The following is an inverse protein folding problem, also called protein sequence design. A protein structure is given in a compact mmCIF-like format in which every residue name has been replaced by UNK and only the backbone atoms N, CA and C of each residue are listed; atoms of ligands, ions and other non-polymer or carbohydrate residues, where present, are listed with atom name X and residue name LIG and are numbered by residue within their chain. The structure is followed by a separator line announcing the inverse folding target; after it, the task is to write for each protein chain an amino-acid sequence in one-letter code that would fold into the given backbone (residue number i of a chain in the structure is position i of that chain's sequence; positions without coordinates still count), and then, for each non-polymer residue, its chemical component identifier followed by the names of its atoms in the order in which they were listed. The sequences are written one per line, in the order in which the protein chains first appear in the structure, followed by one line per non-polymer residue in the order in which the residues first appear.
data_IF_678760155137
#
_entry.id   IF_678760155137
#
_cell.length_a   1.000
_cell.length_b   1.000
_cell.length_c   1.000
_cell.angle_alpha   90.00
_cell.angle_beta   90.00
_cell.angle_gamma   90.00
#
_symmetry.space_group_name_H-M   'P 1'
#
loop_
_entity.id
_entity.type
_entity.pdbx_description
1 polymer ?
#
# COMPACT_ATOMS: atom_id res chain seq x y z
N UNK A 1 -23.25 43.54 -12.41
CA UNK A 1 -24.48 44.51 -12.76
C UNK A 1 -25.40 43.71 -12.74
N UNK A 2 -26.36 43.74 -12.28
CA UNK A 2 -27.70 42.92 -12.17
C UNK A 2 -28.41 43.90 -13.31
N UNK A 3 -29.01 43.17 -14.71
CA UNK A 3 -29.99 43.45 -15.08
C UNK A 3 -31.16 43.30 -15.04
N UNK A 4 -32.36 44.33 -15.22
CA UNK A 4 -34.14 44.16 -14.85
C UNK A 4 -34.54 42.63 -15.45
N UNK A 5 -34.13 41.73 -15.65
CA UNK A 5 -34.65 40.62 -15.57
C UNK A 5 -34.39 39.63 -14.81
N UNK A 6 -34.45 39.27 -13.58
CA UNK A 6 -34.42 37.85 -12.62
C UNK A 6 -33.12 37.16 -13.26
N UNK A 7 -32.12 37.54 -13.89
CA UNK A 7 -30.59 36.79 -14.66
C UNK A 7 -29.98 37.16 -13.94
N UNK A 8 -29.41 36.26 -13.61
CA UNK A 8 -27.96 36.15 -13.12
C UNK A 8 -26.86 35.98 -14.03
N UNK A 9 -26.06 37.04 -14.56
CA UNK A 9 -24.92 36.99 -15.45
C UNK A 9 -23.38 37.14 -14.38
N UNK A 10 -22.96 36.02 -14.54
CA UNK A 10 -21.59 35.61 -13.83
C UNK A 10 -20.85 35.55 -15.10
N UNK A 11 -19.56 36.51 -14.88
CA UNK A 11 -18.49 36.70 -15.76
C UNK A 11 -17.24 36.21 -14.90
N UNK A 12 -17.27 34.87 -15.34
CA UNK A 12 -15.47 34.57 -14.59
C UNK A 12 -14.61 34.56 -15.56
N UNK A 13 -13.19 35.69 -14.85
CA UNK A 13 -12.26 35.84 -15.38
C UNK A 13 -11.00 34.53 -14.83
N UNK A 14 -10.09 33.64 -15.29
CA UNK A 14 -9.48 32.53 -15.31
C UNK A 14 -8.11 32.78 -15.40
N UNK A 15 -6.93 33.50 -14.72
CA UNK A 15 -5.71 33.77 -14.84
C UNK A 15 -5.22 32.40 -14.20
N UNK A 16 -4.74 31.69 -15.53
CA UNK A 16 -3.89 30.11 -15.81
C UNK A 16 -2.22 30.32 -15.09
N UNK A 17 -2.04 29.48 -13.54
CA UNK A 17 -0.65 29.93 -13.85
C UNK A 17 0.46 29.13 -14.20
N UNK A 18 1.76 29.55 -14.16
CA UNK A 18 2.51 28.62 -14.63
C UNK A 18 1.93 27.34 -15.12
N UNK A 19 2.61 26.42 -16.13
CA UNK A 19 2.80 25.17 -16.37
C UNK A 19 3.80 24.15 -15.42
N UNK A 20 3.22 22.93 -14.48
CA UNK A 20 4.20 22.66 -13.63
C UNK A 20 3.80 21.11 -14.18
N UNK A 21 5.10 20.60 -13.95
CA UNK A 21 5.51 19.30 -13.95
C UNK A 21 5.56 18.30 -13.18
N UNK A 22 4.74 17.22 -13.00
CA UNK A 22 5.03 16.24 -11.42
C UNK A 22 6.83 15.76 -11.85
N UNK A 23 7.66 15.72 -10.89
CA UNK A 23 9.21 15.95 -10.90
C UNK A 23 9.08 14.49 -10.54
N UNK A 24 9.20 14.29 -9.12
CA UNK A 24 9.58 12.77 -8.32
C UNK A 24 8.66 12.24 -7.24
N UNK A 25 8.57 11.65 -6.52
CA UNK A 25 8.59 10.78 -5.62
C UNK A 25 8.98 10.53 -4.69
N UNK A 26 9.00 10.92 -3.25
CA UNK A 26 9.69 10.78 -2.15
C UNK A 26 9.33 10.44 -0.89
N UNK A 27 9.97 8.87 -0.67
CA UNK A 27 8.96 8.95 0.90
C UNK A 27 10.37 9.14 1.84
N UNK A 28 9.90 9.66 2.86
CA UNK A 28 10.37 10.36 4.28
C UNK A 28 9.88 9.71 5.40
N UNK A 29 9.86 8.60 5.63
CA UNK A 29 9.63 7.36 6.69
C UNK A 29 10.45 6.33 6.21
N UNK A 30 10.38 5.13 6.98
CA UNK A 30 10.96 3.89 7.42
C UNK A 30 10.52 2.95 6.13
N UNK A 31 9.13 2.63 5.49
CA UNK A 31 9.48 2.15 4.06
C UNK A 31 10.16 1.75 3.23
N UNK A 32 10.91 0.91 3.08
CA UNK A 32 11.49 0.51 1.98
C UNK A 32 10.85 0.22 0.73
N UNK A 33 10.72 0.87 -0.50
CA UNK A 33 9.71 0.47 -1.17
C UNK A 33 10.38 1.71 -2.50
N UNK A 34 10.43 0.62 -4.00
CA UNK A 34 11.06 1.30 -4.83
C UNK A 34 10.34 2.40 -5.54
N UNK A 35 10.41 3.60 -6.35
CA UNK A 35 10.25 4.76 -6.68
C UNK A 35 8.99 4.21 -7.83
N UNK A 36 9.64 3.44 -8.29
CA UNK A 36 8.78 2.73 -9.55
C UNK A 36 7.59 2.39 -9.30
N UNK A 37 7.62 1.37 -8.37
CA UNK A 37 6.25 0.82 -7.86
C UNK A 37 5.34 2.50 -7.73
N UNK A 38 5.81 2.99 -6.71
CA UNK A 38 4.74 4.59 -6.21
C UNK A 38 4.58 4.75 -7.34
N UNK A 39 5.34 4.90 -8.50
CA UNK A 39 5.23 6.18 -9.45
C UNK A 39 3.69 4.74 -10.38
N UNK A 40 3.98 4.12 -10.22
CA UNK A 40 2.94 2.69 -10.83
C UNK A 40 1.56 2.72 -10.14
N UNK A 41 1.79 2.60 -8.79
CA UNK A 41 0.27 2.78 -7.52
C UNK A 41 0.04 3.66 -7.90
N UNK A 42 0.06 5.31 -7.26
CA UNK A 42 -0.36 6.38 -7.59
C UNK A 42 -0.79 6.64 -8.34
N UNK A 43 -0.07 6.18 -9.70
CA UNK A 43 -0.26 6.90 -11.27
C UNK A 43 0.42 8.47 -11.75
N UNK A 44 1.26 8.80 -11.15
CA UNK A 44 2.55 10.01 -11.19
C UNK A 44 3.35 9.53 -11.99
N UNK A 45 3.61 9.77 -12.86
CA UNK A 45 4.59 9.67 -14.14
C UNK A 45 5.51 11.18 -14.15
N UNK A 46 6.68 10.77 -13.88
CA UNK A 46 7.66 11.79 -13.67
C UNK A 46 7.72 12.63 -15.35
N UNK A 47 7.56 13.97 -15.41
CA UNK A 47 7.74 14.83 -16.48
C UNK A 47 5.70 14.98 -16.90
N UNK A 48 4.88 14.50 -16.29
CA UNK A 48 3.55 14.37 -16.97
C UNK A 48 3.02 15.69 -15.89
N UNK A 49 1.87 16.34 -16.09
CA UNK A 49 1.34 17.13 -16.15
C UNK A 49 1.21 17.40 -14.53
N UNK A 50 1.38 18.52 -13.55
CA UNK A 50 0.50 18.35 -12.31
C UNK A 50 -0.62 18.27 -12.16
N UNK A 51 -1.43 17.47 -11.58
CA UNK A 51 -2.50 16.98 -11.12
C UNK A 51 -3.10 17.51 -9.91
N UNK A 52 -3.68 18.05 -9.18
CA UNK A 52 -3.76 18.27 -7.75
C UNK A 52 -5.02 17.43 -7.70
N UNK A 53 -5.53 17.02 -8.14
CA UNK A 53 -6.54 15.71 -7.72
C UNK A 53 -6.25 14.82 -7.53
N UNK A 54 -4.92 14.75 -8.67
CA UNK A 54 -4.19 13.04 -8.06
C UNK A 54 -3.69 13.07 -6.44
N UNK A 55 -2.87 14.70 -6.67
CA UNK A 55 -2.23 14.33 -5.53
C UNK A 55 -3.00 14.64 -4.43
N UNK A 56 -4.24 15.19 -4.22
CA UNK A 56 -5.12 15.09 -2.91
C UNK A 56 -5.87 13.28 -2.86
N UNK A 57 -5.80 12.82 -3.82
CA UNK A 57 -6.22 11.12 -3.72
C UNK A 57 -4.83 10.38 -3.02
N UNK A 58 -3.98 11.07 -3.08
CA UNK A 58 -2.71 10.39 -2.10
C UNK A 58 -3.10 9.38 -1.16
N UNK A 59 -3.45 10.52 -0.32
CA UNK A 59 -3.47 10.54 1.71
C UNK A 59 -4.76 9.37 1.17
N UNK A 60 -5.98 8.85 1.00
CA UNK A 60 -6.83 7.60 0.38
C UNK A 60 -5.69 6.54 0.45
N UNK A 61 -5.15 6.90 -1.41
CA UNK A 61 -4.31 5.87 -1.74
C UNK A 61 -3.59 5.23 -1.05
N UNK A 62 -2.42 5.40 0.11
CA UNK A 62 -1.73 5.91 1.19
C UNK A 62 -2.41 4.55 2.50
N UNK A 63 -3.53 4.82 2.20
CA UNK A 63 -4.48 4.22 3.25
C UNK A 63 -4.53 2.74 3.42
N UNK A 64 -4.45 2.52 1.17
CA UNK A 64 -4.95 1.12 1.14
C UNK A 64 -3.80 0.43 0.94
N UNK A 65 -2.62 0.69 1.11
CA UNK A 65 -1.68 0.05 1.44
C UNK A 65 -1.11 -0.85 2.54
N UNK A 66 -1.55 -2.50 2.16
CA UNK A 66 -1.49 -2.99 4.15
C UNK A 66 -0.60 -3.27 4.55
N UNK A 67 0.78 -3.16 3.45
CA UNK A 67 1.76 -3.05 4.19
C UNK A 67 2.71 -1.80 4.71
N UNK A 68 2.06 -0.87 4.58
CA UNK A 68 2.28 0.78 4.97
C UNK A 68 1.46 1.21 6.14
N UNK A 69 2.15 1.70 7.23
CA UNK A 69 1.13 3.13 7.82
C UNK A 69 1.80 4.65 7.49
N UNK A 70 1.16 5.81 7.34
CA UNK A 70 1.30 6.73 7.02
C UNK A 70 1.13 7.68 8.64
N UNK A 71 2.57 8.23 8.94
CA UNK A 71 2.80 8.98 10.02
C UNK A 71 1.97 10.60 9.46
N UNK A 72 2.15 10.56 8.43
CA UNK A 72 1.31 12.30 8.23
C UNK A 72 0.43 12.34 6.62
N UNK A 73 0.37 13.20 6.16
CA UNK A 73 -0.55 13.22 5.18
C UNK A 73 0.37 13.46 4.06
N UNK A 74 0.38 13.32 2.70
CA UNK A 74 1.26 13.22 1.42
C UNK A 74 1.48 14.97 1.39
N UNK A 75 3.32 15.36 1.40
CA UNK A 75 3.25 16.77 1.00
C UNK A 75 3.35 17.18 -0.34
N UNK A 76 3.45 18.30 -0.78
CA UNK A 76 3.83 18.63 -2.15
C UNK A 76 4.32 19.78 -1.81
N UNK A 77 5.55 19.91 -2.60
CA UNK A 77 6.34 21.52 -2.55
C UNK A 77 6.69 21.10 -4.19
N UNK A 78 6.72 22.68 -4.16
CA UNK A 78 7.15 23.20 -6.01
C UNK A 78 8.69 23.91 -5.85
N UNK A 79 8.73 23.65 -7.17
CA UNK A 79 10.35 24.46 -7.24
C UNK A 79 10.44 24.53 -8.93
N UNK A 80 10.22 26.26 -8.85
CA UNK A 80 9.95 26.31 -10.46
C UNK A 80 8.64 26.13 -11.04
N UNK A 81 9.15 25.01 -12.11
CA UNK A 81 8.46 24.52 -12.84
C UNK A 81 7.73 23.18 -12.40
N UNK A 82 8.02 22.70 -11.12
CA UNK A 82 8.26 21.39 -11.16
C UNK A 82 7.63 21.22 -9.51
N UNK A 83 6.83 19.96 -9.10
CA UNK A 83 6.39 19.26 -8.29
C UNK A 83 6.58 18.46 -7.56
N UNK A 84 7.50 18.31 -6.87
CA UNK A 84 7.80 17.10 -5.85
C UNK A 84 7.10 16.59 -4.67
N UNK A 85 6.22 15.08 -4.78
CA UNK A 85 5.66 14.68 -3.38
C UNK A 85 6.69 14.00 -2.79
N UNK A 86 6.30 14.22 -1.54
CA UNK A 86 6.34 13.72 -0.22
C UNK A 86 5.55 12.69 0.47
N UNK A 87 5.96 11.35 0.30
CA UNK A 87 5.29 11.03 1.74
C UNK A 87 5.67 10.21 2.59
N UNK A 88 4.80 9.50 3.47
CA UNK A 88 5.33 9.62 4.93
C UNK A 88 4.83 8.01 5.39
N UNK A 89 5.46 7.32 4.38
CA UNK A 89 5.46 5.79 4.58
C UNK A 89 6.28 4.72 5.52
N UNK A 90 5.37 4.05 6.51
CA UNK A 90 6.30 3.48 7.46
C UNK A 90 6.36 1.73 7.08
N UNK A 91 6.53 1.15 7.52
CA UNK A 91 6.75 -0.49 7.31
C UNK A 91 5.19 -0.84 8.46
N UNK A 92 4.26 -1.26 8.08
CA UNK A 92 3.24 -2.22 8.78
C UNK A 92 4.25 -3.58 9.27
N UNK A 93 3.82 -3.95 10.18
CA UNK A 93 4.45 -5.06 11.26
C UNK A 93 2.94 -6.24 10.92
N UNK A 94 3.31 -6.94 9.77
CA UNK A 94 1.64 -7.67 9.37
C UNK A 94 2.42 -8.83 8.39
N UNK A 95 3.23 -9.09 8.91
CA UNK A 95 3.91 -10.99 8.22
C UNK A 95 4.17 -11.10 9.31
N UNK A 96 3.45 -12.63 9.21
CA UNK A 96 2.86 -13.54 9.90
C UNK A 96 3.78 -14.53 9.50
N UNK A 97 4.23 -15.57 10.17
CA UNK A 97 4.46 -17.11 10.49
C UNK A 97 4.00 -17.84 11.88
N UNK A 98 3.71 -18.78 11.12
CA UNK A 98 2.60 -19.18 12.30
C UNK A 98 3.11 -21.12 11.54
N UNK A 99 3.16 -21.50 13.21
CA UNK A 99 3.81 -22.87 13.08
C UNK A 99 2.87 -23.62 14.08
N UNK A 100 2.58 -24.76 13.61
CA UNK A 100 1.93 -25.92 14.89
C UNK A 100 2.30 -26.84 14.65
N UNK A 101 2.67 -27.93 16.15
CA UNK A 101 2.80 -29.32 16.00
C UNK A 101 2.00 -29.93 16.84
N UNK A 102 1.79 -30.96 16.49
CA UNK A 102 0.72 -32.03 17.27
C UNK A 102 1.27 -33.21 17.25
N UNK A 103 0.64 -34.00 18.29
CA UNK A 103 0.90 -35.45 18.44
C UNK A 103 -0.05 -36.09 18.87
N UNK A 104 -0.69 -36.58 18.97
CA UNK A 104 -1.87 -37.63 18.68
C UNK A 104 -1.40 -38.88 19.45
N UNK A 105 -2.43 -39.48 20.01
CA UNK A 105 -1.89 -41.30 20.35
C UNK A 105 -2.67 -41.62 19.81
N UNK A 106 -2.50 -42.74 19.17
CA UNK A 106 -3.21 -43.68 17.82
C UNK A 106 -2.91 -45.50 18.50
N UNK A 107 -4.14 -45.59 19.45
CA UNK A 107 -4.14 -46.82 20.26
C UNK A 107 -5.28 -47.62 19.32
N UNK A 108 -4.54 -49.02 18.67
CA UNK A 108 -4.69 -49.68 18.25
C UNK A 108 -5.64 -50.94 18.84
N UNK A 109 -7.57 -50.73 19.15
CA UNK A 109 -8.29 -51.64 20.32
C UNK A 109 -7.78 -53.09 20.25
N UNK A 110 -7.67 -53.51 18.88
CA UNK A 110 -7.41 -55.10 18.67
C UNK A 110 -5.80 -55.09 19.31
N UNK A 111 -4.68 -54.73 18.90
CA UNK A 111 -3.67 -55.17 19.11
C UNK A 111 -2.72 -54.78 20.61
N UNK A 112 -3.88 -53.64 21.56
CA UNK A 112 -2.65 -52.96 22.74
C UNK A 112 -1.46 -52.02 22.23
N UNK A 113 -1.13 -51.95 21.25
CA UNK A 113 -0.29 -51.24 20.44
C UNK A 113 -0.92 -49.52 20.75
N UNK A 114 0.16 -48.97 21.56
CA UNK A 114 0.21 -47.15 21.25
C UNK A 114 1.48 -47.00 20.11
N UNK A 115 0.42 -46.41 18.61
CA UNK A 115 1.46 -45.25 17.92
C UNK A 115 1.01 -44.23 18.04
N UNK A 116 2.21 -43.16 17.81
CA UNK A 116 2.36 -42.12 18.01
C UNK A 116 1.82 -41.40 16.46
N UNK A 117 1.20 -40.66 16.44
CA UNK A 117 0.93 -39.82 15.52
C UNK A 117 1.57 -38.19 15.42
N UNK A 118 2.61 -37.88 14.47
CA UNK A 118 2.82 -36.46 14.54
C UNK A 118 2.11 -35.81 13.52
N UNK A 119 1.05 -34.53 13.55
CA UNK A 119 1.26 -33.64 12.53
C UNK A 119 2.16 -32.42 12.67
N UNK A 120 1.92 -31.74 11.34
CA UNK A 120 2.52 -30.23 11.20
C UNK A 120 1.87 -29.47 10.31
N UNK A 121 1.49 -28.09 10.69
CA UNK A 121 0.99 -26.88 10.24
C UNK A 121 1.65 -26.17 10.03
N UNK A 122 1.97 -25.47 8.95
CA UNK A 122 3.04 -24.32 8.84
C UNK A 122 2.04 -23.15 7.72
N UNK A 123 2.15 -21.84 8.41
CA UNK A 123 1.57 -20.82 7.36
C UNK A 123 2.35 -19.84 7.66
N UNK A 124 2.52 -19.24 6.25
CA UNK A 124 3.53 -18.02 6.39
C UNK A 124 2.69 -16.84 5.14
N UNK A 125 2.97 -15.74 6.10
CA UNK A 125 2.27 -14.68 5.08
C UNK A 125 3.47 -13.44 5.18
N UNK A 126 3.98 -13.30 3.84
CA UNK A 126 4.95 -11.77 3.98
C UNK A 126 4.70 -10.60 2.87
N UNK A 127 4.74 -9.74 2.81
CA UNK A 127 4.17 -8.05 2.44
C UNK A 127 5.81 -7.54 2.35
N UNK A 128 6.03 -7.09 0.84
CA UNK A 128 6.98 -6.37 0.53
C UNK A 128 8.05 -6.46 1.15
N UNK A 129 8.89 -7.14 1.00
CA UNK A 129 10.19 -8.32 1.31
C UNK A 129 10.97 -7.83 0.42
N UNK A 130 10.63 -7.23 -1.03
CA UNK A 130 11.96 -6.91 -1.85
C UNK A 130 11.43 -5.04 -2.47
N UNK A 131 10.37 -4.69 -2.15
CA UNK A 131 10.31 -3.26 -2.01
C UNK A 131 9.61 -3.19 -3.23
N UNK A 132 8.32 -4.36 -3.88
CA UNK A 132 8.10 -4.14 -5.06
C UNK A 132 6.27 -3.92 -4.99
N UNK A 133 6.15 -4.05 -3.29
CA UNK A 133 4.70 -3.99 -3.22
C UNK A 133 4.03 -5.74 -3.34
N UNK A 134 4.69 -6.68 -3.46
CA UNK A 134 4.92 -8.35 -3.43
C UNK A 134 3.87 -8.73 -2.19
N UNK A 135 2.95 -9.83 -2.20
CA UNK A 135 2.59 -10.96 -1.21
C UNK A 135 2.93 -11.62 -1.68
N UNK A 136 3.69 -12.50 -0.65
CA UNK A 136 3.83 -14.14 -0.97
C UNK A 136 3.04 -15.08 0.34
N UNK A 137 2.47 -15.79 -0.37
CA UNK A 137 1.47 -16.65 0.56
C UNK A 137 2.51 -18.29 0.77
N UNK A 138 2.33 -18.77 1.52
CA UNK A 138 2.83 -20.39 1.94
C UNK A 138 2.24 -20.81 3.10
N UNK A 139 1.59 -22.28 3.11
CA UNK A 139 0.51 -23.12 3.87
C UNK A 139 1.17 -24.18 3.32
N UNK A 140 1.94 -25.19 4.37
CA UNK A 140 1.86 -26.81 4.14
C UNK A 140 1.30 -27.39 5.57
N UNK A 141 0.50 -28.72 5.13
CA UNK A 141 -0.11 -29.27 6.10
C UNK A 141 0.23 -30.77 6.14
N UNK A 142 0.70 -31.43 6.95
CA UNK A 142 0.85 -32.49 6.87
C UNK A 142 -0.03 -33.31 7.99
N UNK A 143 -1.07 -34.34 7.45
CA UNK A 143 -2.00 -35.04 8.23
C UNK A 143 -1.40 -36.60 7.81
N UNK A 144 -1.74 -37.05 9.11
CA UNK A 144 -1.35 -38.31 8.62
C UNK A 144 -2.37 -39.48 8.74
N UNK A 145 -2.35 -40.03 7.48
CA UNK A 145 -3.55 -41.36 7.70
C UNK A 145 -2.64 -42.31 8.04
#
# INVERSE_FOLDING_TARGET
MVSENNKIDVKCKIEKGEFIQFDSIVNKGNLEIKNNFLYRYFLLKPGAKYDHFQVANLTKKSKNLLFATTSSEPKVTFDKNKAIVYLFLNRAQINKFDFILGILPNNNPVTGTKKWVISGDLKTEFYNRFGLGEYIFGQYKKTST
#
